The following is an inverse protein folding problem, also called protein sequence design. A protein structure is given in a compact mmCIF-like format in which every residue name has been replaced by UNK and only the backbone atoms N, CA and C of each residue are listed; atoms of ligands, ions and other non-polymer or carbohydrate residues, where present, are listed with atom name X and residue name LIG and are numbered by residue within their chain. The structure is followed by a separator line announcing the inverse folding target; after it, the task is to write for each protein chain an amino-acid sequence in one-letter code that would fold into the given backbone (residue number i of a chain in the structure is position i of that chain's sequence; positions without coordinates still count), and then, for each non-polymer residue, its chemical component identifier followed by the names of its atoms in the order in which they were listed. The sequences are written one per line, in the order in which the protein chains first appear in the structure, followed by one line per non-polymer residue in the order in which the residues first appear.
data_IF_803461277197
#
_entry.id   IF_803461277197
#
_cell.length_a   1.000
_cell.length_b   1.000
_cell.length_c   1.000
_cell.angle_alpha   90.00
_cell.angle_beta   90.00
_cell.angle_gamma   90.00
#
_symmetry.space_group_name_H-M   'P 1'
#
loop_
_entity.id
_entity.type
_entity.pdbx_description
1 polymer ?
#
# COMPACT_ATOMS: atom_id res chain seq x y z
N UNK A 1 -7.77 24.91 3.80
CA UNK A 1 -7.51 23.70 3.04
C UNK A 1 -8.69 24.24 1.50
N UNK A 2 -9.80 24.33 1.75
CA UNK A 2 -10.76 24.87 0.56
C UNK A 2 -10.15 26.39 0.08
N UNK A 3 -10.44 27.07 0.37
CA UNK A 3 -9.75 28.64 0.46
C UNK A 3 -8.30 28.28 0.09
N UNK A 4 -7.37 27.80 0.67
CA UNK A 4 -6.35 27.64 0.19
C UNK A 4 -6.34 27.19 -1.84
N UNK A 5 -7.07 26.12 -1.66
CA UNK A 5 -7.36 25.60 -3.52
C UNK A 5 -8.24 26.37 -4.05
N UNK A 6 -8.67 27.41 -3.88
CA UNK A 6 -9.64 28.65 -4.63
C UNK A 6 -10.66 28.31 -4.79
N UNK A 7 -11.50 26.98 -3.69
CA UNK A 7 -12.50 27.06 -3.63
C UNK A 7 -13.15 28.54 -3.47
N UNK A 8 -14.38 28.94 -4.20
CA UNK A 8 -15.18 30.30 -4.45
C UNK A 8 -15.80 30.58 -3.65
N UNK A 9 -16.55 29.93 -2.22
CA UNK A 9 -17.39 29.60 -2.06
C UNK A 9 -16.63 29.45 -0.44
N UNK A 10 -17.46 30.46 0.87
CA UNK A 10 -16.97 30.09 2.39
C UNK A 10 -17.68 28.61 2.92
N UNK A 11 -17.35 27.71 3.07
CA UNK A 11 -18.13 27.06 3.22
C UNK A 11 -17.32 26.61 4.44
N UNK A 12 -18.05 25.96 5.48
CA UNK A 12 -17.98 25.43 7.33
C UNK A 12 -18.53 23.98 7.80
N UNK A 13 -18.41 23.37 8.28
CA UNK A 13 -18.43 22.58 8.89
C UNK A 13 -20.18 22.66 9.41
N UNK A 14 -20.31 23.91 10.05
CA UNK A 14 -21.88 23.91 10.27
C UNK A 14 -22.78 23.76 9.02
N UNK A 15 -22.46 23.77 8.12
CA UNK A 15 -23.39 24.24 6.56
C UNK A 15 -23.64 22.49 6.16
N UNK A 16 -23.01 21.37 7.42
CA UNK A 16 -23.22 20.02 6.92
C UNK A 16 -23.82 19.29 8.54
N UNK A 17 -24.81 20.16 9.44
CA UNK A 17 -25.29 20.17 11.02
C UNK A 17 -26.55 19.16 10.47
N UNK A 18 -26.93 19.70 8.89
CA UNK A 18 -28.22 18.89 8.83
C UNK A 18 -27.80 18.90 7.10
N UNK A 19 -28.43 16.78 6.69
CA UNK A 19 -28.28 16.60 5.40
C UNK A 19 -28.06 18.07 4.33
N UNK A 20 -27.06 18.42 3.46
CA UNK A 20 -26.90 19.48 2.55
C UNK A 20 -26.61 18.52 1.45
N UNK A 21 -27.00 18.12 0.57
CA UNK A 21 -26.67 17.21 -0.85
C UNK A 21 -26.29 18.37 -1.86
N UNK A 22 -26.71 19.47 -1.86
CA UNK A 22 -26.54 20.48 -3.30
C UNK A 22 -25.09 20.69 -3.16
N UNK A 23 -24.76 20.95 -1.27
CA UNK A 23 -23.24 21.68 -1.44
C UNK A 23 -22.36 20.43 -1.77
N UNK A 24 -22.55 19.44 -1.42
CA UNK A 24 -21.49 18.04 -1.31
C UNK A 24 -21.34 18.12 -2.79
N UNK A 25 -22.63 18.07 -3.45
CA UNK A 25 -22.38 17.95 -5.02
C UNK A 25 -21.45 18.97 -5.76
N UNK A 26 -21.90 20.24 -5.41
CA UNK A 26 -20.93 21.67 -5.82
C UNK A 26 -19.89 21.28 -5.34
N UNK A 27 -19.22 20.93 -4.52
CA UNK A 27 -17.92 20.97 -3.70
C UNK A 27 -17.30 19.47 -4.50
N UNK A 28 -17.63 18.40 -4.81
CA UNK A 28 -17.56 17.19 -5.23
C UNK A 28 -16.72 17.07 -6.83
N UNK A 29 -18.01 18.01 -7.69
CA UNK A 29 -18.24 17.92 -9.02
C UNK A 29 -16.79 18.87 -8.67
N UNK A 30 -16.42 20.18 -8.10
CA UNK A 30 -15.59 21.26 -8.29
C UNK A 30 -14.23 20.39 -7.99
N UNK A 31 -14.33 19.52 -7.18
CA UNK A 31 -12.82 18.44 -7.04
C UNK A 31 -12.22 17.89 -7.87
N UNK A 32 -13.32 17.36 -8.52
CA UNK A 32 -13.00 16.26 -9.41
C UNK A 32 -12.24 16.90 -10.85
N UNK A 33 -13.34 18.14 -10.99
CA UNK A 33 -13.17 18.99 -12.59
C UNK A 33 -11.66 19.58 -12.32
N UNK A 34 -10.95 19.67 -10.69
CA UNK A 34 -9.82 20.53 -10.41
C UNK A 34 -8.19 19.12 -11.25
N UNK A 35 -9.11 17.85 -11.12
CA UNK A 35 -8.03 17.05 -11.42
C UNK A 35 -7.62 16.89 -13.16
N UNK A 36 -9.00 16.86 -13.70
CA UNK A 36 -9.24 16.77 -14.86
C UNK A 36 -10.83 17.82 -15.23
N UNK A 37 -10.24 18.82 -16.41
CA UNK A 37 -11.37 20.21 -16.84
C UNK A 37 -11.99 19.55 -17.39
N UNK A 38 -11.73 18.36 -18.50
CA UNK A 38 -12.72 17.55 -19.06
C UNK A 38 -13.90 16.28 -18.45
N UNK A 39 -13.85 16.52 -17.38
CA UNK A 39 -14.82 15.77 -16.55
C UNK A 39 -15.89 16.04 -17.16
N UNK A 40 -16.86 14.75 -17.72
CA UNK A 40 -18.16 15.27 -18.06
C UNK A 40 -19.17 14.50 -16.83
N UNK A 41 -19.42 15.19 -15.81
CA UNK A 41 -20.31 15.26 -14.66
C UNK A 41 -20.97 16.40 -14.44
N UNK A 42 -22.47 15.89 -14.61
CA UNK A 42 -23.23 16.88 -14.68
C UNK A 42 -23.77 17.63 -13.43
N UNK A 43 -24.07 18.67 -13.26
CA UNK A 43 -23.92 19.60 -12.27
C UNK A 43 -25.62 19.76 -11.80
N UNK A 44 -26.46 18.62 -12.36
CA UNK A 44 -27.89 19.16 -11.46
C UNK A 44 -27.82 17.85 -10.92
N UNK A 45 -28.91 18.37 -9.54
CA UNK A 45 -29.04 16.96 -8.53
C UNK A 45 -30.70 17.13 -8.11
N UNK A 46 -31.80 18.01 -9.04
CA UNK A 46 -33.12 17.95 -9.00
C UNK A 46 -33.65 16.45 -8.66
N UNK A 47 -33.25 15.17 -9.24
CA UNK A 47 -33.95 14.22 -8.86
C UNK A 47 -33.16 12.92 -8.31
N UNK A 48 -33.75 11.96 -7.69
CA UNK A 48 -32.50 11.18 -7.15
C UNK A 48 -31.72 10.70 -7.74
N UNK A 49 -32.26 10.22 -9.07
CA UNK A 49 -31.32 9.22 -10.11
C UNK A 49 -30.19 10.63 -10.28
N UNK A 50 -30.10 11.68 -10.54
CA UNK A 50 -28.94 12.72 -11.31
C UNK A 50 -27.71 12.60 -9.95
N UNK A 51 -28.54 12.93 -8.49
CA UNK A 51 -27.82 12.75 -7.15
C UNK A 51 -26.79 11.38 -7.07
N UNK A 52 -27.84 10.25 -7.62
CA UNK A 52 -26.61 9.39 -7.44
C UNK A 52 -25.85 9.11 -8.78
N UNK A 53 -26.35 9.62 -10.05
CA UNK A 53 -25.09 9.92 -10.85
C UNK A 53 -23.95 10.69 -10.59
N UNK A 54 -24.38 11.71 -9.92
CA UNK A 54 -22.99 12.87 -9.15
C UNK A 54 -22.21 11.71 -8.74
N UNK A 55 -22.69 10.94 -7.36
CA UNK A 55 -21.49 10.23 -6.89
C UNK A 55 -20.93 9.48 -7.25
N UNK A 56 -21.55 8.42 -8.08
CA UNK A 56 -21.82 7.27 -8.86
C UNK A 56 -19.87 7.52 -10.25
N UNK A 57 -20.33 8.88 -10.29
CA UNK A 57 -19.58 9.05 -11.45
C UNK A 57 -18.14 9.56 -10.84
N UNK A 58 -18.41 10.46 -9.53
CA UNK A 58 -17.33 11.27 -9.10
C UNK A 58 -16.56 10.01 -8.41
N UNK A 59 -16.95 9.31 -7.98
CA UNK A 59 -16.35 8.14 -7.31
C UNK A 59 -15.38 7.04 -8.09
N UNK A 60 -16.22 6.87 -9.02
CA UNK A 60 -15.62 6.04 -10.14
C UNK A 60 -14.43 6.62 -10.95
N UNK A 61 -14.31 8.18 -11.07
CA UNK A 61 -13.08 8.80 -11.11
C UNK A 61 -12.34 8.96 -10.58
N UNK A 62 -12.05 9.16 -9.21
CA UNK A 62 -11.68 9.01 -8.06
C UNK A 62 -10.93 8.09 -7.85
N UNK A 63 -11.60 6.40 -8.02
CA UNK A 63 -10.80 5.36 -8.22
C UNK A 63 -10.28 4.68 -9.07
N UNK A 64 -10.40 5.07 -10.44
CA UNK A 64 -9.85 4.92 -11.68
C UNK A 64 -8.69 5.78 -11.71
N UNK A 65 -8.68 7.27 -11.36
CA UNK A 65 -7.80 8.44 -11.75
C UNK A 65 -6.69 8.60 -10.62
N UNK A 66 -6.98 8.94 -9.35
CA UNK A 66 -6.49 8.72 -8.58
C UNK A 66 -6.25 7.96 -7.36
N UNK A 67 -6.72 6.53 -8.03
CA UNK A 67 -6.48 5.56 -6.20
C UNK A 67 -7.90 5.84 -5.22
N UNK A 68 -8.26 6.78 -5.23
CA UNK A 68 -8.54 6.99 -4.29
C UNK A 68 -10.44 6.32 -3.97
N UNK A 69 -10.52 5.50 -3.14
CA UNK A 69 -11.85 5.18 -2.71
C UNK A 69 -12.76 5.66 -2.06
N UNK A 70 -13.44 6.50 -2.18
CA UNK A 70 -14.81 7.46 -1.41
C UNK A 70 -16.21 6.12 -1.48
N UNK A 71 -16.68 6.41 -0.09
CA UNK A 71 -17.75 5.90 0.29
C UNK A 71 -18.98 6.63 0.11
N UNK A 72 -19.37 5.77 -0.95
CA UNK A 72 -20.93 6.82 -1.79
C UNK A 72 -22.02 6.86 -1.00
N UNK A 73 -22.29 6.12 -0.17
CA UNK A 73 -23.49 6.00 1.05
C UNK A 73 -22.93 7.63 2.08
N UNK A 74 -21.65 7.55 2.40
CA UNK A 74 -21.79 9.02 3.33
C UNK A 74 -21.52 9.87 2.40
N UNK A 75 -21.17 10.12 1.14
CA UNK A 75 -21.21 11.43 0.37
C UNK A 75 -22.85 11.87 -0.08
N UNK A 76 -23.66 10.54 0.08
CA UNK A 76 -25.53 10.85 -0.58
C UNK A 76 -25.98 10.75 1.02
N UNK A 77 -25.63 11.07 2.06
CA UNK A 77 -25.90 11.27 3.48
C UNK A 77 -25.84 12.91 3.20
N UNK A 78 -24.97 12.99 3.01
CA UNK A 78 -25.00 14.81 2.64
C UNK A 78 -24.63 15.53 4.21
N UNK A 79 -24.03 14.61 5.21
CA UNK A 79 -23.74 14.90 7.01
C UNK A 79 -22.28 15.45 6.62
N UNK A 80 -22.23 15.71 8.20
CA UNK A 80 -20.84 15.44 8.77
C UNK A 80 -19.92 14.27 7.88
N UNK A 81 -20.58 13.23 7.76
CA UNK A 81 -19.68 12.10 7.51
C UNK A 81 -19.16 11.86 5.53
N UNK A 82 -20.15 12.77 5.08
CA UNK A 82 -20.06 13.48 3.94
C UNK A 82 -18.60 14.51 3.46
N UNK A 83 -18.15 15.51 4.68
CA UNK A 83 -17.04 15.85 4.90
C UNK A 83 -15.78 15.31 4.65
N UNK A 84 -16.04 14.72 5.32
CA UNK A 84 -14.35 13.54 5.41
C UNK A 84 -13.93 12.62 4.29
N UNK A 85 -15.33 12.20 3.55
CA UNK A 85 -14.73 11.83 2.28
C UNK A 85 -14.31 12.89 1.32
N UNK A 86 -14.77 14.13 1.60
CA UNK A 86 -14.68 15.42 0.69
C UNK A 86 -12.99 15.83 0.88
N UNK A 87 -12.91 15.62 2.50
CA UNK A 87 -11.45 16.15 3.19
C UNK A 87 -10.37 14.76 2.35
N UNK A 88 -10.45 13.65 2.00
CA UNK A 88 -9.96 12.97 1.33
C UNK A 88 -9.04 13.72 -0.12
N UNK A 89 -10.16 13.93 -0.56
CA UNK A 89 -10.00 14.61 -2.10
C UNK A 89 -9.09 16.21 -1.79
N UNK A 90 -9.35 16.43 -1.54
CA UNK A 90 -8.70 18.31 -0.66
C UNK A 90 -7.73 17.85 -0.27
N UNK A 91 -7.40 17.31 0.74
CA UNK A 91 -5.66 17.23 1.15
C UNK A 91 -5.10 16.28 0.35
N UNK A 92 -5.17 15.89 -0.67
CA UNK A 92 -4.15 15.39 -1.43
C UNK A 92 -4.30 16.19 -2.43
N UNK A 93 -5.03 17.17 -3.19
CA UNK A 93 -4.75 18.42 -3.44
C UNK A 93 -4.10 19.40 -2.99
N UNK A 94 -4.69 19.67 -1.93
CA UNK A 94 -4.02 20.49 -0.95
C UNK A 94 -2.13 20.06 -1.04
N UNK A 95 -1.39 18.80 -0.13
CA UNK A 95 -0.97 18.31 -0.72
C UNK A 95 0.19 18.31 -1.70
N UNK A 96 -0.47 18.29 -2.83
CA UNK A 96 0.13 18.80 -4.19
C UNK A 96 0.69 20.41 -4.34
N UNK A 97 -0.06 20.97 -4.25
CA UNK A 97 -0.28 22.60 -4.56
C UNK A 97 0.42 23.22 -3.44
N UNK A 98 0.48 22.36 -2.38
CA UNK A 98 1.58 23.03 -1.18
C UNK A 98 2.79 22.88 -1.77
N UNK A 99 3.15 22.01 -2.51
CA UNK A 99 4.79 21.33 -2.59
C UNK A 99 4.85 22.19 -3.79
N UNK A 100 4.19 22.52 -4.76
CA UNK A 100 4.35 23.08 -5.41
C UNK A 100 4.84 25.01 -5.36
N UNK A 101 3.98 25.38 -4.19
CA UNK A 101 4.01 26.60 -3.66
C UNK A 101 5.50 26.56 -3.05
N UNK A 102 6.02 25.63 -2.49
CA UNK A 102 7.19 25.58 -1.21
C UNK A 102 8.79 25.50 -2.32
N UNK A 103 8.57 24.76 -3.32
CA UNK A 103 9.49 25.28 -4.83
C UNK A 103 9.26 26.18 -5.46
N UNK A 104 8.25 26.71 -5.59
CA UNK A 104 8.15 28.44 -5.94
C UNK A 104 9.02 29.37 -4.84
N UNK A 105 8.54 29.29 -3.92
CA UNK A 105 8.76 30.07 -2.83
C UNK A 105 10.39 30.00 -2.52
N UNK A 106 11.19 28.49 -2.97
CA UNK A 106 12.26 28.67 -2.93
C UNK A 106 13.08 28.80 -4.18
N UNK A 107 12.63 29.27 -5.07
CA UNK A 107 13.06 29.58 -6.66
C UNK A 107 13.25 31.43 -6.36
N UNK A 108 12.22 31.54 -6.00
CA UNK A 108 12.01 33.53 -6.45
C UNK A 108 13.11 34.11 -5.85
N UNK A 109 13.72 33.48 -4.04
CA UNK A 109 14.94 34.10 -3.45
C UNK A 109 15.98 33.64 -3.99
N UNK A 110 16.44 32.51 -4.63
CA UNK A 110 18.09 31.57 -4.99
C UNK A 110 18.31 31.71 -6.52
N UNK A 111 17.80 33.27 -7.15
CA UNK A 111 18.87 33.77 -8.74
C UNK A 111 20.00 33.68 -8.33
N UNK A 112 21.02 33.45 -7.12
CA UNK A 112 22.09 33.91 -6.69
C UNK A 112 22.44 32.48 -5.59
N UNK A 113 22.41 31.31 -6.01
CA UNK A 113 23.26 30.21 -5.57
C UNK A 113 22.41 28.81 -6.26
N UNK A 114 22.74 28.46 -7.54
CA UNK A 114 22.48 27.50 -7.74
C UNK A 114 23.64 26.45 -7.19
N UNK A 115 23.06 26.24 -6.05
CA UNK A 115 24.20 24.96 -5.51
C UNK A 115 23.06 23.99 -5.19
N UNK A 116 22.69 23.12 -6.54
CA UNK A 116 21.71 22.06 -5.90
C UNK A 116 22.60 21.06 -4.45
N UNK A 117 21.66 21.58 -3.41
CA UNK A 117 22.05 20.90 -2.06
C UNK A 117 22.00 19.19 -2.58
N UNK A 118 22.79 19.14 -2.91
CA UNK A 118 22.92 17.48 -3.22
C UNK A 118 23.16 16.32 -1.92
N UNK A 119 23.72 17.27 -0.64
CA UNK A 119 23.59 16.46 0.68
C UNK A 119 21.97 16.18 1.01
N UNK A 120 21.16 16.72 0.85
CA UNK A 120 19.83 16.38 1.07
C UNK A 120 18.83 15.66 0.58
N UNK A 121 19.37 15.68 -0.97
CA UNK A 121 18.91 14.50 -1.69
C UNK A 121 20.27 13.14 -2.13
N UNK A 122 21.21 13.44 -1.44
CA UNK A 122 21.91 11.81 -1.57
C UNK A 122 21.64 11.01 -0.73
N UNK A 123 20.85 11.17 0.31
CA UNK A 123 20.25 10.16 1.17
C UNK A 123 19.57 9.00 0.48
N UNK A 124 18.28 10.09 -0.03
CA UNK A 124 17.43 9.10 -1.01
C UNK A 124 17.96 8.53 -2.50
N UNK A 125 19.16 9.42 -2.54
CA UNK A 125 19.76 8.35 -3.76
C UNK A 125 20.30 6.91 -3.44
N UNK A 126 20.88 6.95 -2.29
CA UNK A 126 21.26 6.26 -1.63
C UNK A 126 20.83 4.56 -1.37
N UNK A 127 19.80 5.12 -0.53
CA UNK A 127 18.51 4.23 -0.48
C UNK A 127 17.94 4.14 -1.75
N UNK A 128 17.56 4.31 -2.83
CA UNK A 128 16.98 4.09 -3.78
C UNK A 128 17.97 3.57 -4.45
N UNK A 129 19.22 3.30 -4.64
CA UNK A 129 20.32 2.64 -4.76
C UNK A 129 19.94 1.43 -4.39
N UNK A 130 20.18 1.51 -3.39
CA UNK A 130 19.87 0.01 -1.80
C UNK A 130 19.08 -0.72 -2.47
N UNK A 131 17.91 -0.32 -2.45
CA UNK A 131 16.40 -1.14 -2.77
C UNK A 131 16.71 -1.27 -4.29
N UNK A 132 16.73 -0.37 -5.27
CA UNK A 132 17.33 -0.75 -6.71
C UNK A 132 17.91 -2.31 -6.43
N UNK A 133 19.16 -2.19 -5.70
CA UNK A 133 19.98 -3.15 -5.62
C UNK A 133 19.01 -4.57 -4.99
N UNK A 134 18.20 -4.61 -3.87
CA UNK A 134 18.10 -5.38 -3.46
C UNK A 134 17.23 -6.24 -4.28
N UNK A 135 15.84 -5.35 -5.02
CA UNK A 135 15.01 -5.77 -5.72
C UNK A 135 15.71 -6.39 -6.66
N UNK A 136 17.15 -6.43 -7.34
CA UNK A 136 17.60 -7.37 -8.30
C UNK A 136 17.98 -8.58 -7.76
N UNK A 137 18.16 -8.79 -6.72
CA UNK A 137 18.68 -9.86 -5.67
C UNK A 137 17.53 -10.85 -5.16
N UNK A 138 16.70 -10.09 -5.33
CA UNK A 138 15.14 -10.04 -4.60
C UNK A 138 14.83 -11.22 -5.97
N UNK A 139 14.36 -10.73 -7.04
CA UNK A 139 14.02 -11.04 -8.33
C UNK A 139 14.73 -12.26 -8.99
N UNK A 140 16.38 -12.08 -8.42
CA UNK A 140 16.90 -13.75 -9.24
C UNK A 140 16.34 -15.17 -7.82
N UNK A 141 16.70 -14.50 -6.59
CA UNK A 141 16.31 -15.36 -5.59
C UNK A 141 14.62 -16.05 -6.16
N UNK A 142 14.01 -15.31 -6.10
CA UNK A 142 12.70 -15.45 -6.48
C UNK A 142 12.11 -16.30 -7.82
N UNK A 143 13.22 -16.37 -8.83
CA UNK A 143 13.27 -16.74 -9.91
C UNK A 143 13.99 -18.21 -10.23
N UNK A 144 14.90 -18.18 -8.94
CA UNK A 144 15.61 -19.45 -8.54
C UNK A 144 14.47 -20.46 -8.33
N UNK A 145 13.92 -19.65 -7.27
CA UNK A 145 12.90 -20.37 -6.27
C UNK A 145 11.90 -20.88 -6.92
N UNK A 146 11.17 -20.62 -8.08
CA UNK A 146 10.15 -20.85 -8.51
C UNK A 146 10.36 -21.49 -9.94
N UNK A 147 12.10 -21.27 -10.43
CA UNK A 147 12.03 -22.59 -11.28
C UNK A 147 12.48 -24.03 -10.51
N UNK A 148 12.63 -24.29 -9.48
CA UNK A 148 11.93 -25.41 -8.89
C UNK A 148 10.87 -25.61 -8.19
N UNK A 149 10.22 -24.98 -8.22
CA UNK A 149 8.89 -25.60 -7.44
C UNK A 149 8.00 -26.28 -8.34
N UNK A 150 8.23 -26.95 -9.65
CA UNK A 150 7.75 -27.72 -10.15
C UNK A 150 8.42 -29.48 -9.51
N UNK A 151 10.06 -29.05 -9.87
CA UNK A 151 10.57 -30.37 -8.57
C UNK A 151 9.66 -30.79 -7.20
N UNK A 152 9.74 -29.72 -7.05
CA UNK A 152 9.50 -29.40 -5.10
C UNK A 152 8.08 -29.86 -5.51
N UNK A 153 7.21 -29.31 -6.33
CA UNK A 153 5.48 -29.86 -5.90
C UNK A 153 5.34 -31.56 -5.96
N UNK A 154 6.35 -32.15 -7.38
CA UNK A 154 6.15 -33.42 -7.68
C UNK A 154 6.82 -34.36 -6.52
N UNK A 155 7.96 -33.68 -5.92
CA UNK A 155 8.14 -34.29 -4.62
C UNK A 155 7.57 -34.36 -3.31
N UNK A 156 6.86 -33.10 -3.57
CA UNK A 156 5.61 -33.08 -2.55
C UNK A 156 4.75 -33.82 -2.46
N UNK A 157 4.14 -34.13 -3.36
CA UNK A 157 2.71 -35.14 -3.57
C UNK A 157 3.15 -36.22 -3.75
N UNK A 158 4.30 -36.59 -3.97
CA UNK A 158 4.68 -38.00 -3.99
C UNK A 158 4.73 -38.46 -2.42
N UNK A 159 5.49 -37.58 -1.79
CA UNK A 159 5.87 -37.84 -0.08
C UNK A 159 4.49 -37.77 0.55
N UNK A 160 3.29 -36.81 -0.14
CA UNK A 160 2.48 -36.84 0.82
C UNK A 160 1.05 -38.46 0.25
N UNK A 161 1.51 -38.67 -0.72
CA UNK A 161 0.58 -39.74 -1.04
C UNK A 161 1.25 -41.22 -0.56
N UNK A 162 2.67 -40.78 -0.27
CA UNK A 162 3.24 -41.89 0.12
C UNK A 162 2.12 -42.79 1.66
N UNK A 163 1.56 -43.83 1.55
CA UNK A 163 0.78 -44.16 2.78
C UNK A 163 2.27 -44.86 3.43
N UNK A 164 2.41 -44.73 4.88
CA UNK A 164 3.15 -44.99 5.52
C UNK A 164 2.74 -46.06 6.29
N UNK A 165 3.33 -47.74 5.85
CA UNK A 165 3.00 -48.49 7.28
C UNK A 165 3.54 -48.18 8.60
N UNK A 166 2.70 -48.46 9.99
CA UNK A 166 2.89 -48.09 10.50
C UNK A 166 4.17 -48.74 11.28
N UNK A 167 4.28 -50.21 11.02
CA UNK A 167 5.06 -51.84 11.27
C UNK A 167 6.36 -50.69 10.57
N UNK A 168 6.92 -49.81 9.31
CA UNK A 168 8.01 -50.16 8.81
C UNK A 168 8.48 -48.41 9.66
N UNK A 169 7.93 -47.71 9.91
CA UNK A 169 7.69 -46.08 10.54
C UNK A 169 8.36 -46.91 12.25
N UNK A 170 7.74 -48.10 12.69
CA UNK A 170 8.13 -48.55 14.04
C UNK A 170 9.88 -48.61 14.12
N UNK A 171 10.00 -50.29 12.65
CA UNK A 171 11.32 -50.38 12.60
C UNK A 171 12.60 -49.19 12.62
N UNK A 172 12.08 -48.22 11.50
CA UNK A 172 13.44 -47.13 11.64
C UNK A 172 13.30 -46.39 12.78
N UNK A 173 12.27 -46.32 13.35
CA UNK A 173 12.41 -45.46 14.60
C UNK A 173 12.91 -46.45 15.73
N UNK A 174 13.25 -47.65 15.77
CA UNK A 174 13.93 -48.52 17.08
C UNK A 174 15.39 -48.22 16.58
N UNK A 175 15.44 -48.43 14.64
CA UNK A 175 16.66 -48.19 14.25
C UNK A 175 17.76 -46.61 14.94
N UNK A 176 16.74 -46.14 14.47
CA UNK A 176 17.51 -44.46 14.48
C UNK A 176 18.00 -44.25 16.67
N UNK A 177 16.84 -45.05 17.36
CA UNK A 177 17.25 -45.09 18.67
C UNK A 177 18.61 -46.08 18.70
N UNK A 178 18.53 -46.96 18.23
CA UNK A 178 19.47 -47.65 18.20
C UNK A 178 21.19 -46.78 17.59
N UNK A 179 21.34 -46.36 16.62
CA UNK A 179 22.10 -45.47 16.09
C UNK A 179 22.59 -44.45 17.06
N UNK A 180 21.28 -43.56 17.60
CA UNK A 180 21.35 -42.51 18.89
C UNK A 180 22.34 -42.95 19.98
N UNK A 181 21.99 -43.93 20.51
CA UNK A 181 22.49 -44.83 21.41
C UNK A 181 24.05 -45.04 21.61
N UNK A 182 24.45 -45.57 20.02
CA UNK A 182 26.17 -45.56 19.71
C UNK A 182 26.82 -44.71 19.53
N UNK A 183 26.18 -43.42 18.85
CA UNK A 183 26.73 -41.53 18.95
C UNK A 183 26.78 -42.12 20.46
N UNK A 184 25.87 -41.78 21.48
CA UNK A 184 25.50 -40.91 23.02
C UNK A 184 26.97 -41.86 23.51
N UNK A 185 27.03 -43.63 23.31
CA UNK A 185 28.16 -44.30 24.18
C UNK A 185 29.72 -43.94 22.88
N UNK A 186 29.70 -43.60 21.75
CA UNK A 186 31.01 -43.53 21.47
C UNK A 186 31.17 -41.95 22.23
N UNK A 187 30.76 -40.89 21.95
CA UNK A 187 30.85 -39.17 22.41
C UNK A 187 31.22 -39.66 24.21
N UNK A 188 30.43 -40.66 24.95
CA UNK A 188 30.82 -41.11 26.36
C UNK A 188 32.24 -41.21 26.11
N UNK A 189 33.06 -42.42 25.56
CA UNK A 189 33.89 -42.93 25.40
C UNK A 189 35.34 -41.64 25.01
N UNK A 190 34.59 -40.66 24.21
CA UNK A 190 35.33 -39.50 23.88
C UNK A 190 35.76 -38.98 25.39
N UNK A 191 34.60 -38.28 25.37
CA UNK A 191 34.49 -37.48 26.71
C UNK A 191 35.48 -38.61 28.04
N UNK A 192 35.19 -39.78 28.29
CA UNK A 192 36.02 -40.31 29.47
C UNK A 192 38.23 -40.25 29.11
N UNK A 193 38.01 -41.03 27.63
CA UNK A 193 39.17 -41.02 27.06
C UNK A 193 39.67 -39.33 27.28
N UNK A 194 39.35 -38.05 27.37
CA UNK A 194 39.90 -36.66 27.97
C UNK A 194 40.00 -36.45 29.56
N UNK A 195 39.29 -37.14 30.02
CA UNK A 195 39.46 -36.87 31.49
C UNK A 195 40.79 -38.06 31.94
N UNK A 196 41.84 -38.71 31.50
CA UNK A 196 42.41 -39.58 32.10
C UNK A 196 43.49 -39.02 31.63
N UNK A 197 43.70 -37.73 31.03
CA UNK A 197 45.07 -37.10 30.93
C UNK A 197 44.93 -35.61 32.24
#
# INVERSE_FOLDING_TARGET
MMRFLGYPRLISLSNFRVPNFPLVAEVLVWLVRRFDGDTDISCDYQTEEDRVAIIRRAAEFMAIKTNIKLNTKKLYQADGYAVHELLKIATLLYEAQSKSAEEEILSSDNKHQARIDISDRLNELKTTRQLASQLTVNGASLFDLLGREVQLREIRNLKIARQFDTAEIEVAMRDVIENTKKEIEETKNQIENVKVI
#
